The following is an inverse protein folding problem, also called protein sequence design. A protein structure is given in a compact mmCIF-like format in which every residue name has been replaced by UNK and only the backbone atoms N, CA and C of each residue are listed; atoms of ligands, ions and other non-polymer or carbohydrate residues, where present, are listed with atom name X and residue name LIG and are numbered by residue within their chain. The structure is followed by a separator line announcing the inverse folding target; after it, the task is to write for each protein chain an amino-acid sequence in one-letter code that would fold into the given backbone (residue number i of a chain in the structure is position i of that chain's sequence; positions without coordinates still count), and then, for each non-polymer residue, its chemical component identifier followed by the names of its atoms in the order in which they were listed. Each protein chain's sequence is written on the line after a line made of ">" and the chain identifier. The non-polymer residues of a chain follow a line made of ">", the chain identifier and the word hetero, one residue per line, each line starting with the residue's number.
data_IF_369777884405
#
_entry.id   IF_369777884405
#
_cell.length_a   1.000
_cell.length_b   1.000
_cell.length_c   1.000
_cell.angle_alpha   90.00
_cell.angle_beta   90.00
_cell.angle_gamma   90.00
#
_symmetry.space_group_name_H-M   'P 1'
#
loop_
_entity.id
_entity.type
_entity.pdbx_description
1 polymer ?
#
# COMPACT_ATOMS: atom_id res chain seq x y z
N UNK A 1 2.74 29.79 8.56
CA UNK A 1 3.35 29.11 7.60
C UNK A 1 4.72 28.79 7.95
N UNK A 2 5.04 27.70 7.90
CA UNK A 2 6.24 27.06 8.27
C UNK A 2 7.38 27.22 7.30
N UNK A 3 8.88 27.76 6.96
CA UNK A 3 9.40 27.75 6.20
C UNK A 3 10.55 27.21 5.86
N UNK A 4 10.95 26.82 4.24
CA UNK A 4 11.56 25.29 3.78
C UNK A 4 13.12 25.28 4.74
N UNK A 5 13.46 26.60 5.86
CA UNK A 5 14.84 26.28 6.33
C UNK A 5 14.37 25.40 7.55
N UNK A 6 13.05 25.32 8.52
CA UNK A 6 12.95 24.68 9.35
C UNK A 6 13.06 23.04 9.23
N UNK A 7 12.76 22.54 7.67
CA UNK A 7 12.60 21.13 7.79
C UNK A 7 13.38 20.15 7.65
N UNK A 8 15.19 20.63 8.16
CA UNK A 8 16.16 20.04 8.55
C UNK A 8 16.12 19.22 9.70
N UNK A 9 15.76 20.21 10.97
CA UNK A 9 15.54 19.41 12.27
C UNK A 9 14.56 18.52 12.48
N UNK A 10 13.74 18.63 11.29
CA UNK A 10 12.25 17.81 11.71
C UNK A 10 12.63 16.35 11.27
N UNK A 11 13.96 15.87 10.42
CA UNK A 11 14.26 14.82 9.84
C UNK A 11 14.56 14.09 10.75
N UNK A 12 14.79 14.21 11.82
CA UNK A 12 15.65 13.29 12.84
C UNK A 12 14.72 13.10 13.92
N UNK A 13 13.23 13.32 13.80
CA UNK A 13 12.27 13.16 15.32
C UNK A 13 12.03 11.11 14.47
N UNK A 14 11.62 10.50 15.59
CA UNK A 14 11.41 8.97 15.59
C UNK A 14 10.53 8.79 15.05
N UNK A 15 9.34 9.09 14.75
CA UNK A 15 7.96 9.01 14.10
C UNK A 15 8.18 10.00 12.28
N UNK A 16 8.11 8.88 11.38
CA UNK A 16 8.50 10.15 10.18
C UNK A 16 7.37 10.08 9.28
N UNK A 17 6.43 10.81 8.73
CA UNK A 17 5.74 10.85 8.06
C UNK A 17 5.43 9.99 6.63
N UNK A 18 4.45 9.00 6.35
CA UNK A 18 4.68 8.54 5.42
C UNK A 18 4.10 9.33 3.62
N UNK A 19 5.41 8.84 3.06
CA UNK A 19 5.86 9.69 1.85
C UNK A 19 4.40 9.97 1.18
N UNK A 20 3.88 10.36 0.46
CA UNK A 20 2.69 10.68 -0.20
C UNK A 20 2.40 10.06 -1.71
N UNK A 21 3.70 10.32 -2.27
CA UNK A 21 4.19 9.47 -3.61
C UNK A 21 5.06 8.70 -3.80
N UNK A 22 5.22 7.54 -4.40
CA UNK A 22 6.08 6.87 -4.73
C UNK A 22 6.21 6.35 -6.21
N UNK A 23 7.49 6.09 -6.92
CA UNK A 23 7.51 5.97 -8.16
C UNK A 23 7.28 4.43 -8.50
N UNK A 24 6.35 4.65 -9.03
CA UNK A 24 5.89 2.39 -9.21
C UNK A 24 5.71 2.52 -10.47
N UNK A 25 6.23 1.40 -11.05
CA UNK A 25 5.98 0.88 -12.44
C UNK A 25 4.14 0.73 -12.29
N UNK A 26 3.44 0.85 -13.22
CA UNK A 26 2.06 1.42 -13.47
C UNK A 26 1.41 -0.40 -13.78
N UNK A 27 2.46 -0.90 -15.08
CA UNK A 27 1.99 -2.13 -15.17
C UNK A 27 2.22 -3.09 -14.00
N UNK A 28 3.08 -3.63 -13.44
CA UNK A 28 3.43 -4.10 -12.22
C UNK A 28 2.40 -3.77 -11.17
N UNK A 29 1.73 -2.63 -10.99
CA UNK A 29 0.23 -2.56 -10.05
C UNK A 29 -0.21 -2.94 -10.02
N UNK A 30 -1.01 -2.70 -11.76
CA UNK A 30 -1.65 -3.26 -12.38
C UNK A 30 -1.97 -5.07 -12.67
N UNK A 31 -0.70 -5.69 -12.55
CA UNK A 31 -0.94 -6.73 -12.41
C UNK A 31 -1.07 -7.33 -10.89
N UNK A 32 -0.10 -6.55 -10.26
CA UNK A 32 -0.52 -6.87 -8.55
C UNK A 32 -1.80 -6.90 -8.47
N UNK A 33 -2.41 -5.52 -8.54
CA UNK A 33 -4.15 -5.91 -8.70
C UNK A 33 -4.65 -6.95 -8.76
N UNK A 34 -4.87 -7.26 -9.95
CA UNK A 34 -5.48 -8.24 -10.44
C UNK A 34 -5.11 -10.11 -9.56
N UNK A 35 -3.90 -9.99 -9.59
CA UNK A 35 -3.58 -11.10 -8.94
C UNK A 35 -3.74 -11.07 -7.48
N UNK A 36 -3.96 -10.21 -6.49
CA UNK A 36 -4.84 -9.70 -5.36
C UNK A 36 -5.98 -10.20 -5.25
N UNK A 37 -6.67 -10.15 -5.96
CA UNK A 37 -8.16 -10.36 -5.94
C UNK A 37 -8.21 -11.64 -6.82
N UNK A 38 -7.54 -12.58 -7.21
CA UNK A 38 -7.63 -13.91 -8.23
C UNK A 38 -7.73 -15.04 -7.49
N UNK A 39 -8.98 -15.53 -7.25
CA UNK A 39 -9.21 -16.39 -5.97
C UNK A 39 -8.44 -17.89 -7.00
N UNK A 40 -8.17 -18.08 -8.47
CA UNK A 40 -7.72 -19.41 -8.85
C UNK A 40 -6.15 -19.13 -8.05
N UNK A 41 -5.78 -18.11 -7.66
CA UNK A 41 -4.44 -18.92 -6.83
C UNK A 41 -4.81 -19.83 -5.98
N UNK A 42 -6.09 -19.95 -5.11
CA UNK A 42 -6.05 -20.91 -3.93
C UNK A 42 -6.33 -22.39 -4.35
N UNK A 43 -5.98 -23.59 -3.49
CA UNK A 43 -6.35 -24.53 -4.39
C UNK A 43 -8.08 -25.25 -4.73
N UNK A 44 -8.69 -24.52 -4.44
CA UNK A 44 -9.74 -24.75 -4.92
C UNK A 44 -10.65 -23.59 -5.86
N UNK A 45 -10.19 -22.43 -6.29
CA UNK A 45 -10.43 -21.54 -6.54
C UNK A 45 -11.80 -20.27 -5.76
N UNK A 46 -11.47 -20.82 -4.52
CA UNK A 46 -12.65 -20.10 -3.64
C UNK A 46 -11.80 -19.05 -2.63
N UNK A 47 -10.51 -18.86 -2.43
CA UNK A 47 -9.53 -17.44 -1.82
C UNK A 47 -9.05 -16.67 -2.41
N UNK A 48 -8.96 -15.73 -2.44
CA UNK A 48 -7.99 -14.86 -3.07
C UNK A 48 -7.43 -13.67 -1.80
N UNK A 49 -5.95 -13.04 -1.78
CA UNK A 49 -5.56 -12.17 -0.64
C UNK A 49 -6.53 -11.37 -0.27
N UNK A 50 -7.53 -10.59 -1.71
CA UNK A 50 -8.85 -9.98 -0.78
C UNK A 50 -9.63 -10.68 -0.25
N UNK A 51 -9.91 -11.96 -0.16
CA UNK A 51 -10.93 -12.56 0.86
C UNK A 51 -10.70 -12.37 2.16
N UNK A 52 -9.27 -11.96 2.77
CA UNK A 52 -8.96 -12.02 4.20
C UNK A 52 -8.59 -10.34 4.52
N UNK A 53 -8.09 -9.92 3.18
CA UNK A 53 -7.49 -8.57 3.19
C UNK A 53 -8.60 -7.67 2.62
N UNK A 54 -9.58 -7.22 3.38
CA UNK A 54 -10.49 -6.19 2.53
C UNK A 54 -10.15 -5.26 2.75
N UNK A 55 -9.67 -3.92 1.30
CA UNK A 55 -9.20 -2.80 1.57
C UNK A 55 -10.25 -2.11 1.73
N UNK A 56 -11.53 -2.16 2.05
CA UNK A 56 -12.98 -1.15 2.12
C UNK A 56 -12.59 -1.25 4.28
N UNK A 57 -12.14 -2.32 4.56
CA UNK A 57 -12.26 -2.56 6.13
C UNK A 57 -11.06 -2.39 6.58
N UNK A 58 -9.70 -1.54 5.86
CA UNK A 58 -8.52 -1.37 6.32
C UNK A 58 -7.54 -2.29 6.36
N UNK A 59 -7.73 -3.59 4.86
CA UNK A 59 -7.02 -4.60 4.75
C UNK A 59 -6.67 -5.89 5.73
N UNK A 60 -7.41 -5.97 6.40
CA UNK A 60 -7.48 -7.11 8.02
C UNK A 60 -8.83 -7.88 7.71
N UNK A 61 -8.90 -8.95 8.26
CA UNK A 61 -10.09 -10.02 8.52
C UNK A 61 -11.21 -9.09 8.63
#
# INVERSE_FOLDING_TARGET
>A
MVKSSDYSLLFDEPIQPIPLKLELNKDKVKLGKALFHDPRLSQDNTISCASCHNLNTGGTD
#
